data_IF_621827898613
#
_entry.id   IF_621827898613
#
_cell.length_a   1.000
_cell.length_b   1.000
_cell.length_c   1.000
_cell.angle_alpha   90.00
_cell.angle_beta   90.00
_cell.angle_gamma   90.00
#
_symmetry.space_group_name_H-M   'P 1'
#
loop_
_entity.id
_entity.type
_entity.pdbx_description
1 polymer ?
#
# COMPACT_ATOMS: atom_id res chain seq x y z
N UNK A 1 -1.27 -18.61 23.29
CA UNK A 1 -2.25 -18.01 22.25
C UNK A 1 -2.13 -18.19 20.75
N UNK A 2 -2.88 -18.17 20.68
CA UNK A 2 -2.42 -18.32 18.15
C UNK A 2 -2.48 -16.82 17.72
N UNK A 3 -0.81 -17.22 17.38
CA UNK A 3 -0.53 -15.63 16.78
C UNK A 3 -1.48 -15.47 15.58
N UNK A 4 -1.79 -14.01 15.31
CA UNK A 4 -3.28 -14.02 14.09
C UNK A 4 -2.77 -12.59 13.78
N UNK A 5 -2.12 -12.75 12.22
CA UNK A 5 -1.83 -11.83 11.43
C UNK A 5 -2.44 -10.67 10.81
N UNK A 6 -2.63 -9.45 11.24
CA UNK A 6 -3.86 -8.35 10.93
C UNK A 6 -2.87 -7.15 10.24
N UNK A 7 -3.88 -7.33 8.85
CA UNK A 7 -3.72 -6.11 7.57
C UNK A 7 -4.33 -4.79 8.56
N UNK A 8 -3.47 -3.82 8.56
CA UNK A 8 -3.86 -2.10 9.04
C UNK A 8 -4.35 -1.62 7.67
N UNK A 9 -5.56 -1.12 7.26
CA UNK A 9 -6.09 -0.57 6.14
C UNK A 9 -6.07 0.83 6.81
N UNK A 10 -5.46 1.61 6.25
CA UNK A 10 -5.44 3.66 7.20
C UNK A 10 -6.22 4.26 6.41
N UNK A 11 -6.70 3.93 5.17
CA UNK A 11 -8.37 4.40 4.70
C UNK A 11 -9.48 4.41 5.63
N UNK A 12 -9.45 3.32 6.22
CA UNK A 12 -10.58 3.07 7.16
C UNK A 12 -10.18 3.25 8.75
N UNK A 13 -8.90 3.08 8.87
CA UNK A 13 -8.40 2.60 10.48
C UNK A 13 -8.78 1.27 10.67
N UNK A 14 -9.25 0.68 10.03
CA UNK A 14 -9.55 -1.08 10.73
C UNK A 14 -8.14 -1.83 9.96
N UNK A 15 -8.42 -3.00 11.36
CA UNK A 15 -7.47 -4.27 10.94
C UNK A 15 -8.29 -5.59 10.74
N UNK A 16 -7.80 -6.34 9.88
CA UNK A 16 -8.32 -7.33 9.04
C UNK A 16 -7.31 -8.16 9.18
N UNK A 17 -8.00 -9.33 10.11
CA UNK A 17 -7.13 -10.44 10.66
C UNK A 17 -6.84 -11.52 9.04
N UNK A 18 -5.77 -12.03 8.58
CA UNK A 18 -5.40 -12.54 7.29
C UNK A 18 -4.86 -14.24 7.92
N UNK A 19 -5.53 -15.31 7.36
CA UNK A 19 -4.73 -16.46 7.65
C UNK A 19 -3.38 -16.98 7.24
N UNK A 20 -2.99 -16.32 6.65
CA UNK A 20 -1.56 -16.26 6.07
C UNK A 20 -0.94 -15.01 6.00
N UNK A 21 0.76 -15.25 5.88
CA UNK A 21 1.69 -13.82 5.66
C UNK A 21 1.07 -13.72 4.05
N UNK A 22 1.49 -14.67 3.08
CA UNK A 22 1.11 -14.58 1.35
C UNK A 22 -0.64 -13.87 1.21
N UNK A 23 -1.52 -14.37 2.25
CA UNK A 23 -2.71 -13.88 2.07
C UNK A 23 -2.91 -12.28 2.68
N UNK A 24 -2.43 -11.65 3.57
CA UNK A 24 -2.06 -10.77 4.02
C UNK A 24 -1.46 -9.60 3.24
N UNK A 25 -0.16 -10.36 2.14
CA UNK A 25 0.60 -9.54 1.37
C UNK A 25 -0.07 -9.38 0.02
N UNK A 26 -1.04 -10.32 -0.41
CA UNK A 26 -1.97 -10.09 -1.70
C UNK A 26 -3.11 -8.93 -1.50
N UNK A 27 -3.27 -8.94 0.07
CA UNK A 27 -4.96 -8.29 0.71
C UNK A 27 -4.22 -6.93 0.46
N UNK A 28 -2.98 -6.57 0.76
CA UNK A 28 -2.45 -5.20 0.98
C UNK A 28 -2.14 -4.92 -0.42
N UNK A 29 -1.71 -5.66 -1.12
CA UNK A 29 -0.93 -5.08 -2.85
C UNK A 29 -2.57 -5.07 -3.18
N UNK A 30 -3.44 -5.54 -3.04
CA UNK A 30 -4.51 -5.16 -3.30
C UNK A 30 -5.38 -3.98 -3.41
N UNK A 31 -5.23 -4.07 -1.98
CA UNK A 31 -5.36 -2.18 -1.38
C UNK A 31 -4.76 -0.85 -1.80
N UNK A 32 -3.42 -1.34 -1.94
CA UNK A 32 -2.63 -0.50 -2.68
C UNK A 32 -2.84 0.07 -4.12
N UNK A 33 -3.27 -1.15 -5.15
CA UNK A 33 -4.09 -0.97 -6.30
C UNK A 33 -5.62 -0.30 -6.02
N UNK A 34 -6.33 -0.66 -5.01
CA UNK A 34 -7.06 0.12 -5.13
C UNK A 34 -7.27 1.36 -4.62
N UNK A 35 -5.84 2.06 -4.07
CA UNK A 35 -6.12 3.52 -3.43
C UNK A 35 -5.10 3.63 -4.95
N UNK A 36 -4.61 3.39 -5.38
CA UNK A 36 -4.25 3.92 -7.03
C UNK A 36 -5.31 3.90 -8.29
N UNK A 37 -6.45 3.13 -7.98
CA UNK A 37 -7.58 3.82 -8.68
C UNK A 37 -8.21 4.63 -8.57
N UNK A 38 -8.09 5.27 -6.71
CA UNK A 38 -8.82 6.31 -6.05
C UNK A 38 -7.84 7.43 -6.71
N UNK A 39 -6.72 7.17 -7.29
CA UNK A 39 -5.95 8.55 -7.37
C UNK A 39 -6.38 8.94 -8.57
N UNK A 40 -6.55 10.83 -7.64
CA UNK A 40 -6.67 11.78 -8.65
C UNK A 40 -6.59 12.89 -7.73
N UNK A 41 -5.52 13.94 -8.36
CA UNK A 41 -4.21 13.48 -8.67
C UNK A 41 -3.27 12.57 -8.39
N UNK A 42 -3.41 12.87 -7.32
CA UNK A 42 -2.14 12.29 -6.02
C UNK A 42 -2.94 11.26 -5.22
N UNK A 43 -1.62 10.59 -5.12
CA UNK A 43 -1.85 9.23 -3.94
C UNK A 43 -2.21 9.81 -2.67
N UNK A 44 -2.79 8.85 -1.84
CA UNK A 44 -3.78 8.86 -0.85
C UNK A 44 -2.60 9.21 0.42
N UNK A 45 -1.98 10.09 1.06
CA UNK A 45 -1.12 10.60 2.12
C UNK A 45 -0.78 9.37 2.95
N UNK A 46 -2.06 8.21 3.01
CA UNK A 46 -2.33 7.15 3.55
C UNK A 46 -1.96 6.20 3.55
N UNK A 47 -1.54 5.93 2.13
CA UNK A 47 -0.85 5.05 1.62
C UNK A 47 0.18 4.51 1.77
N UNK A 48 1.50 4.86 2.35
CA UNK A 48 2.28 5.02 3.23
C UNK A 48 2.36 4.19 4.66
N UNK A 49 0.79 3.92 5.25
CA UNK A 49 0.74 2.98 6.75
C UNK A 49 -0.08 1.89 6.00
N UNK A 50 -0.38 1.19 5.37
CA UNK A 50 -0.59 0.21 4.93
C UNK A 50 0.35 -0.46 5.59
N UNK A 51 0.52 -1.30 6.39
CA UNK A 51 1.08 -2.62 7.16
C UNK A 51 0.27 -4.12 8.29
N UNK A 52 1.34 -4.64 8.21
CA UNK A 52 1.13 -6.30 8.62
C UNK A 52 1.58 -6.11 10.16
N UNK A 53 0.64 -7.12 10.97
CA UNK A 53 0.98 -6.95 12.29
C UNK A 53 0.38 -8.78 12.77
N UNK A 54 1.29 -9.23 13.67
CA UNK A 54 1.36 -10.51 14.17
C UNK A 54 1.39 -9.61 15.80
N UNK A 55 -0.11 -10.23 15.81
CA UNK A 55 -0.56 -10.10 17.55
C UNK A 55 -1.29 -11.45 17.18
N UNK A 56 -1.59 -11.45 19.26
CA UNK A 56 -2.57 -12.36 20.09
C UNK A 56 -3.44 -11.58 20.65
N UNK A 57 -3.83 -10.28 20.55
CA UNK A 57 -4.44 -9.31 20.83
C UNK A 57 -5.39 -8.87 19.74
N UNK A 58 -6.70 -9.16 19.70
CA UNK A 58 -7.43 -8.47 18.52
C UNK A 58 -7.85 -7.37 18.94
N UNK A 59 -7.99 -7.00 19.83
CA UNK A 59 -8.58 -5.44 20.27
C UNK A 59 -7.59 -4.30 20.00
N UNK A 60 -6.05 -4.35 20.15
CA UNK A 60 -4.93 -3.48 19.46
C UNK A 60 -3.88 -4.45 18.77
N UNK A 61 -4.48 -4.75 17.73
CA UNK A 61 -3.19 -5.71 16.87
C UNK A 61 -2.26 -4.90 16.86
N UNK A 62 -1.60 -3.29 16.48
CA UNK A 62 -0.84 -2.49 16.39
C UNK A 62 0.00 -2.53 17.31
N UNK A 63 -0.05 -3.00 18.72
CA UNK A 63 1.25 -3.23 19.95
C UNK A 63 1.99 -4.23 19.40
N UNK A 64 1.40 -5.53 17.95
CA UNK A 64 2.15 -6.38 17.65
C UNK A 64 3.33 -6.42 17.12
N UNK A 65 3.88 -7.39 16.51
CA UNK A 65 4.95 -7.09 15.98
C UNK A 65 4.59 -6.96 13.80
N UNK A 66 5.62 -5.82 14.11
CA UNK A 66 5.38 -5.49 12.52
C UNK A 66 6.20 -6.56 11.53
N UNK A 67 5.63 -7.00 10.63
CA UNK A 67 6.08 -8.57 9.85
C UNK A 67 6.34 -7.23 8.42
N UNK A 68 5.02 -7.11 8.25
CA UNK A 68 5.27 -6.34 6.43
C UNK A 68 5.00 -4.90 6.22
N UNK A 69 5.66 -3.95 5.71
CA UNK A 69 4.81 -2.74 5.69
C UNK A 69 4.89 -2.27 4.08
N UNK A 70 3.88 -1.39 3.51
CA UNK A 70 4.28 -0.29 2.45
C UNK A 70 5.51 0.37 2.23
N UNK A 71 6.48 0.24 1.62
CA UNK A 71 7.42 0.77 0.97
C UNK A 71 7.20 1.31 -0.39
N UNK A 72 7.57 3.01 -0.62
CA UNK A 72 7.80 3.43 -2.36
C UNK A 72 9.04 2.21 -2.79
N UNK A 73 8.58 2.45 -4.15
CA UNK A 73 9.10 1.56 -4.83
C UNK A 73 9.03 2.08 -6.35
N UNK A 74 10.04 2.36 -7.43
CA UNK A 74 10.38 2.62 -8.51
C UNK A 74 9.87 4.10 -8.60
N UNK A 75 10.59 4.60 -8.56
CA UNK A 75 10.67 6.68 -8.77
C UNK A 75 10.55 6.25 -10.89
N UNK A 76 9.87 6.54 -10.94
CA UNK A 76 9.78 6.66 -12.57
C UNK A 76 9.84 7.71 -13.01
N UNK A 77 10.78 8.18 -13.73
CA UNK A 77 11.06 9.33 -14.35
C UNK A 77 10.16 9.64 -15.30
N UNK A 78 9.32 10.62 -15.59
CA UNK A 78 8.25 11.21 -15.73
C UNK A 78 8.37 10.84 -17.93
N UNK A 79 7.29 9.69 -18.48
CA UNK A 79 7.41 9.12 -19.53
C UNK A 79 6.89 10.09 -20.95
N UNK A 80 7.57 10.48 -21.94
CA UNK A 80 6.95 11.45 -22.98
C UNK A 80 5.75 11.28 -23.13
N UNK A 81 4.90 10.07 -22.83
CA UNK A 81 4.19 9.94 -23.51
C UNK A 81 2.77 10.72 -22.75
N UNK A 82 2.92 11.58 -22.43
CA UNK A 82 1.81 12.46 -21.22
C UNK A 82 1.26 13.44 -21.80
N UNK A 83 -0.07 13.02 -22.04
CA UNK A 83 -0.82 14.26 -22.27
C UNK A 83 -1.35 15.42 -21.60
N UNK A 84 -2.07 16.14 -22.13
CA UNK A 84 -2.24 17.33 -21.61
C UNK A 84 -3.14 17.36 -20.51
N UNK A 85 -3.82 16.28 -20.29
CA UNK A 85 -4.30 16.19 -18.70
C UNK A 85 -3.43 15.77 -17.81
N UNK A 86 -2.17 15.17 -18.00
CA UNK A 86 -1.12 14.70 -17.37
C UNK A 86 -1.13 13.13 -16.75
N UNK A 87 -2.19 12.14 -17.87
CA UNK A 87 -1.79 10.84 -17.92
C UNK A 87 -0.87 9.94 -19.10
N UNK A 88 -0.07 8.78 -18.43
CA UNK A 88 -0.03 8.22 -19.42
C UNK A 88 -0.54 6.53 -19.55
N UNK A 89 -0.68 6.90 -20.79
CA UNK A 89 -0.83 5.12 -20.89
C UNK A 89 0.19 4.51 -20.94
N UNK A 90 1.48 4.50 -21.20
CA UNK A 90 2.14 3.23 -20.88
C UNK A 90 2.77 2.85 -19.15
N UNK A 91 1.86 4.02 -18.54
CA UNK A 91 2.41 3.44 -17.34
C UNK A 91 0.69 3.34 -16.00
N UNK A 92 -0.19 4.00 -17.33
CA UNK A 92 -1.63 3.76 -16.87
C UNK A 92 -1.52 4.61 -15.42
N UNK A 93 -1.26 5.54 -15.51
CA UNK A 93 -1.02 6.59 -14.52
C UNK A 93 -1.60 8.27 -14.49
N UNK A 94 -2.20 9.39 -13.37
CA UNK A 94 -2.72 10.27 -13.48
C UNK A 94 -2.48 11.51 -12.45
N UNK A 95 -1.46 12.14 -12.96
CA UNK A 95 -0.74 13.02 -12.28
C UNK A 95 -0.74 14.42 -12.79
N UNK A 96 -1.51 15.15 -12.49
CA UNK A 96 -1.30 16.89 -12.97
C UNK A 96 0.06 17.83 -12.84
N UNK A 97 1.05 17.76 -12.31
CA UNK A 97 2.12 18.32 -11.45
C UNK A 97 3.19 17.62 -11.04
N UNK A 98 3.78 16.65 -11.71
CA UNK A 98 4.95 15.44 -10.62
C UNK A 98 5.61 15.31 -11.67
N UNK A 99 7.15 15.47 -11.22
CA UNK A 99 8.41 15.30 -12.56
C UNK A 99 8.58 13.38 -12.00
N UNK A 100 8.08 12.75 -11.66
CA UNK A 100 8.01 11.14 -11.30
C UNK A 100 7.26 10.90 -10.59
N UNK A 101 6.69 9.83 -11.08
CA UNK A 101 5.97 8.50 -10.86
C UNK A 101 6.26 7.83 -9.19
N UNK A 102 5.50 7.54 -8.23
CA UNK A 102 6.12 6.98 -7.51
C UNK A 102 5.21 5.47 -7.27
N UNK A 103 5.22 4.28 -7.14
CA UNK A 103 4.46 2.94 -7.05
C UNK A 103 5.22 2.77 -5.60
N UNK A 104 3.75 1.92 -4.79
CA UNK A 104 4.01 1.32 -3.37
C UNK A 104 4.04 -0.38 -3.92
N UNK A 105 4.96 -1.08 -2.76
CA UNK A 105 4.77 -2.20 -2.20
C UNK A 105 5.12 -2.66 -1.19
N UNK A 106 4.31 -3.64 -1.15
CA UNK A 106 4.45 -4.46 0.62
C UNK A 106 6.34 -5.09 0.63
N UNK A 107 6.34 -4.89 1.63
CA UNK A 107 8.17 -5.60 1.45
C UNK A 107 8.16 -6.39 3.36
N UNK A 108 8.39 -7.29 3.33
CA UNK A 108 8.62 -7.92 4.61
C UNK A 108 9.47 -7.68 5.17
N UNK A 109 9.70 -7.20 6.84
CA UNK A 109 10.19 -6.97 7.59
C UNK A 109 11.55 -8.35 8.08
N UNK A 110 12.39 -8.30 7.30
CA UNK A 110 13.59 -9.10 7.94
C UNK A 110 14.06 -8.92 8.98
N UNK A 111 14.10 -9.98 10.01
CA UNK A 111 14.51 -10.19 11.46
C UNK A 111 16.04 -10.84 11.34
#
# INVERSE_FOLDING_TARGET
MAMTLYLFDPGFCEYTPQPSLDAALASATSLINAYRDQCDPEWPEYVEDIRVYESDDPEEPGEGKLVAWVVEHNRIERPDDIDEDGYSPSCDLWFGQVDFYVDYRMEVVRQ
#
